data_IF_954941946916
#
_entry.id   IF_954941946916
#
_cell.length_a   1.000
_cell.length_b   1.000
_cell.length_c   1.000
_cell.angle_alpha   90.00
_cell.angle_beta   90.00
_cell.angle_gamma   90.00
#
_symmetry.space_group_name_H-M   'P 1'
#
loop_
_entity.id
_entity.type
_entity.pdbx_description
1 polymer ?
#
# COMPACT_ATOMS: atom_id res chain seq x y z
N UNK A 1 -11.67 8.21 -20.93
CA UNK A 1 -12.36 7.54 -19.90
C UNK A 1 -11.07 7.56 -18.79
N UNK A 2 -11.06 8.37 -17.85
CA UNK A 2 -10.28 8.56 -16.72
C UNK A 2 -10.06 6.86 -16.22
N UNK A 3 -9.66 5.69 -16.96
CA UNK A 3 -9.55 4.29 -16.01
C UNK A 3 -8.30 4.75 -14.96
N UNK A 4 -8.34 5.49 -14.01
CA UNK A 4 -6.92 5.05 -13.09
C UNK A 4 -6.78 3.84 -12.52
N UNK A 5 -5.90 3.28 -13.08
CA UNK A 5 -5.50 1.84 -13.22
C UNK A 5 -5.15 1.90 -11.36
N UNK A 6 -4.36 3.20 -10.71
CA UNK A 6 -4.41 3.44 -9.84
C UNK A 6 -5.37 3.13 -8.23
N UNK A 7 -6.65 2.98 -9.08
CA UNK A 7 -8.34 2.85 -8.04
C UNK A 7 -8.56 3.90 -7.93
N UNK A 8 -9.42 4.55 -6.74
CA UNK A 8 -10.07 5.45 -6.59
C UNK A 8 -9.46 5.65 -4.92
N UNK A 9 -9.79 6.89 -4.77
CA UNK A 9 -9.97 7.66 -3.37
C UNK A 9 -11.05 7.96 -2.73
N UNK A 10 -11.60 7.84 -1.71
CA UNK A 10 -12.89 8.01 -1.16
C UNK A 10 -13.20 7.93 0.29
N UNK A 11 -14.41 7.95 0.74
CA UNK A 11 -14.51 8.23 2.59
C UNK A 11 -14.18 6.70 3.53
N UNK A 12 -13.33 5.39 2.33
CA UNK A 12 -12.86 4.42 3.18
C UNK A 12 -12.13 4.55 2.88
N UNK A 13 -11.43 5.41 2.18
CA UNK A 13 -9.86 5.60 1.61
C UNK A 13 -9.65 5.17 0.30
N UNK A 14 -8.26 4.08 0.03
CA UNK A 14 -8.25 4.11 -1.40
C UNK A 14 -8.27 2.46 -1.30
N UNK A 15 -8.62 2.18 -2.26
CA UNK A 15 -9.42 1.01 -2.98
C UNK A 15 -9.22 0.82 -4.64
N UNK A 16 -7.91 -0.49 -4.47
CA UNK A 16 -7.44 -0.68 -5.96
C UNK A 16 -7.83 -2.28 -5.66
N UNK A 17 -8.60 -2.86 -7.02
CA UNK A 17 -8.84 -3.89 -7.61
C UNK A 17 -7.82 -4.73 -8.17
N UNK A 18 -7.12 -6.05 -7.99
CA UNK A 18 -6.78 -6.82 -8.45
C UNK A 18 -7.21 -8.47 -8.26
N UNK A 19 -6.82 -8.92 -9.94
CA UNK A 19 -7.65 -10.30 -9.77
C UNK A 19 -6.39 -11.41 -9.33
N UNK A 20 -6.83 -12.78 -8.79
CA UNK A 20 -6.00 -13.83 -8.90
C UNK A 20 -5.84 -14.15 -9.57
N UNK A 21 -4.40 -14.37 -10.46
CA UNK A 21 -4.32 -15.11 -11.20
C UNK A 21 -3.36 -16.73 -10.68
N UNK A 22 -3.01 -17.37 -11.74
CA UNK A 22 -2.29 -19.02 -11.46
C UNK A 22 -1.31 -18.79 -10.56
N UNK A 23 -0.21 -17.50 -11.05
CA UNK A 23 0.77 -17.34 -10.69
C UNK A 23 0.72 -16.45 -8.83
N UNK A 24 -0.03 -16.28 -8.65
CA UNK A 24 -0.50 -15.86 -7.25
C UNK A 24 -0.28 -17.51 -6.19
N UNK A 25 -1.04 -18.41 -6.85
CA UNK A 25 -1.50 -19.91 -6.22
C UNK A 25 -0.41 -20.81 -6.11
N UNK A 26 -0.05 -21.19 -5.29
CA UNK A 26 0.41 -22.79 -4.95
C UNK A 26 -0.26 -23.99 -4.79
N UNK A 27 0.42 -25.09 -4.57
CA UNK A 27 0.01 -26.76 -4.93
C UNK A 27 -0.90 -26.54 -3.58
N UNK A 28 -1.50 -26.15 -2.65
CA UNK A 28 -2.86 -25.92 -1.99
C UNK A 28 -4.47 -25.47 -2.60
N UNK A 29 -4.14 -25.05 -4.24
CA UNK A 29 -4.82 -24.37 -4.60
C UNK A 29 -5.44 -23.14 -4.09
N UNK A 30 -4.82 -22.85 -3.15
CA UNK A 30 -5.16 -21.30 -2.73
C UNK A 30 -3.90 -20.08 -2.89
N UNK A 31 -4.22 -19.03 -2.57
CA UNK A 31 -3.32 -17.55 -2.65
C UNK A 31 -1.96 -18.37 -1.81
N UNK A 32 -1.32 -17.78 -2.15
CA UNK A 32 0.55 -18.59 -2.02
C UNK A 32 0.77 -17.03 -0.58
N UNK A 33 1.16 -17.24 0.77
CA UNK A 33 1.08 -17.09 1.36
C UNK A 33 1.59 -14.87 1.67
N UNK A 34 2.93 -15.50 0.75
CA UNK A 34 3.62 -14.24 0.61
C UNK A 34 2.98 -13.17 -0.71
N UNK A 35 2.30 -13.58 -1.44
CA UNK A 35 1.43 -13.18 -2.94
C UNK A 35 0.68 -11.80 -1.80
N UNK A 36 0.41 -12.19 -1.00
CA UNK A 36 -1.06 -11.17 -0.34
C UNK A 36 0.31 -10.03 -0.30
N UNK A 37 1.42 -9.72 0.21
CA UNK A 37 2.40 -8.54 0.27
C UNK A 37 2.73 -7.89 -0.68
N UNK A 38 2.45 -8.82 -2.24
CA UNK A 38 2.32 -8.04 -3.20
C UNK A 38 1.49 -7.31 -3.69
N UNK A 39 -0.06 -7.82 -3.18
CA UNK A 39 -1.22 -7.41 -3.36
C UNK A 39 -1.11 -6.02 -2.63
N UNK A 40 -0.50 -6.49 -1.08
CA UNK A 40 -0.71 -4.96 -0.51
C UNK A 40 -0.14 -3.49 -0.79
N UNK A 41 1.39 -4.27 -1.39
CA UNK A 41 2.36 -3.23 -2.38
C UNK A 41 1.75 -2.72 -3.61
N UNK A 42 0.97 -3.26 -4.12
CA UNK A 42 0.25 -2.57 -4.96
C UNK A 42 -0.64 -1.31 -4.61
N UNK A 43 -1.27 -1.98 -3.66
CA UNK A 43 -2.51 -1.08 -3.20
C UNK A 43 -1.35 -0.07 -2.60
N UNK A 44 -0.65 -0.09 -2.02
CA UNK A 44 0.33 0.92 -1.45
C UNK A 44 0.65 2.39 -2.49
N UNK A 45 1.23 1.61 -3.32
CA UNK A 45 2.27 2.47 -4.84
C UNK A 45 0.82 2.86 -5.40
N UNK A 46 -0.10 2.65 -5.85
CA UNK A 46 -1.29 3.05 -6.60
C UNK A 46 -1.70 4.22 -5.31
N UNK A 47 -2.30 3.71 -4.10
CA UNK A 47 -2.86 5.13 -3.08
C UNK A 47 -1.61 6.36 -3.36
N UNK A 48 0.23 6.00 -3.41
CA UNK A 48 0.74 7.25 -3.51
C UNK A 48 0.17 8.23 -4.71
N UNK A 49 -0.15 6.75 -5.69
CA UNK A 49 -0.27 7.93 -7.40
C UNK A 49 -1.84 8.48 -7.06
N UNK A 50 -2.93 7.92 -6.85
CA UNK A 50 -3.92 8.62 -6.46
C UNK A 50 -3.99 10.35 -6.01
N UNK A 51 -2.61 10.14 -4.76
CA UNK A 51 -2.33 11.02 -3.95
C UNK A 51 -2.09 12.06 -4.60
N UNK A 52 -1.40 11.88 -6.15
CA UNK A 52 -0.22 12.47 -6.84
C UNK A 52 0.86 12.57 -6.35
N UNK A 53 1.53 11.68 -5.77
CA UNK A 53 2.61 11.48 -5.27
C UNK A 53 3.23 10.67 -6.12
N UNK A 54 4.66 10.90 -7.02
CA UNK A 54 5.55 9.85 -7.33
C UNK A 54 6.11 9.75 -6.86
N UNK A 55 6.99 8.40 -6.54
CA UNK A 55 7.97 7.71 -5.90
C UNK A 55 9.31 8.23 -5.99
N UNK A 56 9.46 8.19 -7.58
CA UNK A 56 10.67 8.57 -8.67
C UNK A 56 11.26 10.24 -8.49
N UNK A 57 9.50 10.64 -8.76
CA UNK A 57 9.85 12.19 -8.25
C UNK A 57 10.20 12.75 -6.81
N UNK A 58 9.88 11.56 -5.78
CA UNK A 58 10.65 12.37 -4.73
C UNK A 58 12.11 11.67 -4.30
N UNK A 59 12.79 11.00 -5.18
CA UNK A 59 14.23 10.29 -4.84
C UNK A 59 14.69 11.60 -5.36
N UNK A 60 14.46 12.59 -6.76
CA UNK A 60 15.29 13.59 -7.32
C UNK A 60 14.37 15.17 -6.84
N UNK A 61 13.44 15.00 -5.93
CA UNK A 61 13.11 16.16 -5.51
C UNK A 61 13.61 17.23 -5.09
N UNK A 62 15.00 17.01 -4.32
CA UNK A 62 16.05 17.47 -3.96
C UNK A 62 17.12 17.51 -3.45
N UNK A 63 18.43 17.52 -3.06
CA UNK A 63 19.89 17.08 -3.41
C UNK A 63 20.01 15.65 -1.82
N UNK A 64 18.61 15.85 -1.20
CA UNK A 64 18.68 14.77 -0.10
C UNK A 64 18.05 13.25 -0.72
N UNK A 65 16.84 13.71 -1.46
CA UNK A 65 16.02 12.54 -1.65
C UNK A 65 15.03 11.89 -1.29
N UNK A 66 14.14 11.64 -1.16
CA UNK A 66 13.05 11.08 0.20
C UNK A 66 12.51 9.61 -0.48
N UNK A 67 12.84 8.50 0.53
CA UNK A 67 12.80 7.13 0.17
C UNK A 67 11.63 6.72 1.63
N UNK A 68 10.89 6.14 1.31
CA UNK A 68 9.87 5.11 1.86
C UNK A 68 10.49 3.50 1.90
N UNK A 69 10.87 3.15 3.30
CA UNK A 69 11.12 1.86 3.56
C UNK A 69 10.03 1.29 3.96
N UNK A 70 9.65 -0.29 4.35
CA UNK A 70 9.21 -0.52 4.64
C UNK A 70 9.98 -0.92 6.41
N UNK A 71 9.50 -0.68 7.57
CA UNK A 71 10.33 -1.12 8.65
C UNK A 71 9.51 -2.39 9.61
N UNK A 72 8.34 -2.32 9.59
CA UNK A 72 7.59 -3.17 10.34
C UNK A 72 5.94 -3.50 9.46
N UNK A 73 5.79 -4.70 9.29
CA UNK A 73 4.52 -4.75 9.11
C UNK A 73 4.14 -6.16 10.17
N UNK A 74 2.24 -6.10 10.55
CA UNK A 74 1.66 -6.84 11.57
C UNK A 74 0.76 -7.36 10.84
N UNK A 75 0.43 -8.39 10.57
CA UNK A 75 -0.21 -9.20 9.23
C UNK A 75 -1.50 -10.61 9.88
N UNK A 76 -2.85 -10.52 9.90
CA UNK A 76 -3.71 -11.56 10.07
C UNK A 76 -4.23 -12.21 8.62
N UNK A 77 -3.81 -13.53 8.72
CA UNK A 77 -4.39 -14.39 7.79
C UNK A 77 -6.01 -14.92 8.00
N UNK A 78 -6.89 -14.25 7.65
CA UNK A 78 -8.27 -14.79 8.19
C UNK A 78 -8.98 -15.38 7.07
N UNK A 79 -8.72 -15.35 6.44
CA UNK A 79 -9.72 -16.12 4.79
C UNK A 79 -8.69 -16.19 3.66
N UNK A 80 -8.77 -17.37 3.14
CA UNK A 80 -7.81 -17.70 1.79
C UNK A 80 -8.58 -17.16 0.75
N UNK A 81 -7.89 -16.71 -0.48
CA UNK A 81 -8.21 -16.66 -2.04
C UNK A 81 -8.27 -17.31 -2.92
N UNK A 82 -8.63 -17.40 -3.81
CA UNK A 82 -8.28 -18.85 -4.85
C UNK A 82 -8.49 -18.04 -5.99
N UNK A 83 -7.86 -18.79 -7.24
CA UNK A 83 -7.89 -18.23 -8.70
C UNK A 83 -9.30 -17.43 -9.08
N UNK A 84 -8.91 -16.54 -9.89
CA UNK A 84 -10.18 -15.77 -10.12
C UNK A 84 -10.62 -15.23 -9.32
N UNK A 85 -10.56 -14.44 -7.84
CA UNK A 85 -11.26 -14.04 -7.03
C UNK A 85 -10.74 -12.45 -7.25
N UNK A 86 -12.00 -11.60 -7.38
CA UNK A 86 -11.45 -10.31 -7.51
C UNK A 86 -11.29 -9.58 -5.77
N UNK A 87 -9.91 -9.50 -5.93
CA UNK A 87 -9.41 -8.69 -4.30
C UNK A 87 -10.20 -7.32 -4.57
N UNK A 88 -10.36 -6.53 -3.26
CA UNK A 88 -10.05 -5.13 -2.94
C UNK A 88 -9.12 -4.78 -2.15
N UNK A 89 -8.23 -4.33 -2.27
CA UNK A 89 -7.15 -3.80 -1.45
C UNK A 89 -7.20 -2.39 -1.15
N UNK A 90 -7.42 -2.06 0.59
CA UNK A 90 -8.25 -1.36 1.05
C UNK A 90 -6.60 -0.63 1.54
N UNK A 91 -6.52 1.15 1.28
CA UNK A 91 -5.53 1.48 1.96
C UNK A 91 -5.79 2.61 2.50
N UNK A 92 -5.31 3.04 3.79
CA UNK A 92 -5.97 3.86 4.54
C UNK A 92 -4.46 4.28 5.71
N UNK A 93 -3.90 5.98 5.51
CA UNK A 93 -3.07 6.24 6.60
C UNK A 93 -4.09 6.70 7.99
N UNK A 94 -3.08 5.76 8.88
CA UNK A 94 -3.43 6.23 10.34
C UNK A 94 -2.64 6.92 10.82
N UNK A 95 -1.17 7.50 10.27
CA UNK A 95 -0.21 8.65 11.01
C UNK A 95 0.83 9.21 9.78
N UNK A 96 0.52 10.24 9.61
CA UNK A 96 2.02 10.68 8.63
C UNK A 96 3.14 11.70 9.57
N UNK A 97 3.79 11.62 9.85
CA UNK A 97 4.68 13.03 10.21
C UNK A 97 6.28 12.46 10.65
N UNK A 98 6.91 13.31 11.24
CA UNK A 98 8.12 13.34 11.64
C UNK A 98 9.11 12.19 10.58
N UNK A 99 9.80 11.10 10.78
CA UNK A 99 10.53 9.96 9.88
C UNK A 99 9.71 8.39 9.67
N UNK A 100 8.29 8.98 9.79
CA UNK A 100 7.41 7.24 10.01
C UNK A 100 6.34 8.06 9.06
N UNK A 101 5.33 6.78 8.87
CA UNK A 101 4.32 6.60 8.22
C UNK A 101 3.31 5.45 8.79
N UNK A 102 2.35 5.77 8.79
CA UNK A 102 1.89 4.17 9.50
C UNK A 102 0.06 4.20 8.89
N UNK A 103 0.18 2.99 7.98
CA UNK A 103 -0.85 2.41 7.15
C UNK A 103 -1.61 1.56 7.71
N UNK A 104 -2.86 1.50 7.19
CA UNK A 104 -3.75 0.12 7.47
C UNK A 104 -4.08 0.00 6.47
N UNK A 105 -3.81 -1.42 6.08
CA UNK A 105 -4.04 -2.39 4.55
C UNK A 105 -5.11 -3.49 4.96
N UNK A 106 -6.51 -3.56 4.50
CA UNK A 106 -7.18 -4.55 4.21
C UNK A 106 -7.30 -5.24 2.92
N UNK A 107 -7.47 -6.65 2.58
CA UNK A 107 -7.58 -7.44 1.12
C UNK A 107 -9.02 -8.10 1.43
N UNK A 108 -10.06 -7.94 0.95
CA UNK A 108 -11.55 -8.58 0.81
C UNK A 108 -11.47 -9.05 -0.43
N UNK A 109 -12.55 -10.07 -0.18
CA UNK A 109 -13.31 -10.86 -1.57
C UNK A 109 -14.50 -10.58 -1.42
N UNK A 110 -15.35 -10.28 -1.97
CA UNK A 110 -16.99 -10.34 -2.06
C UNK A 110 -17.19 -9.50 -0.41
N UNK A 111 -16.87 -8.26 0.24
CA UNK A 111 -16.82 -7.53 1.21
C UNK A 111 -16.59 -8.54 2.53
N UNK A 112 -15.75 -9.63 2.49
CA UNK A 112 -15.66 -10.94 3.20
C UNK A 112 -13.67 -10.26 3.65
N UNK A 113 -13.39 -9.83 5.13
CA UNK A 113 -12.08 -9.29 5.16
C UNK A 113 -11.07 -10.98 5.13
N UNK A 114 -10.18 -10.65 4.56
CA UNK A 114 -9.33 -11.65 4.29
C UNK A 114 -8.35 -11.67 4.57
N UNK A 115 -7.16 -10.76 4.27
CA UNK A 115 -6.27 -9.94 5.35
C UNK A 115 -6.26 -9.08 6.24
N UNK A 116 -5.67 -8.56 6.96
CA UNK A 116 -5.71 -7.58 7.75
C UNK A 116 -3.97 -6.65 7.91
N UNK A 117 -3.81 -5.87 7.60
CA UNK A 117 -2.27 -5.38 7.71
C UNK A 117 -2.13 -4.00 8.35
N UNK A 118 -1.21 -3.91 9.85
CA UNK A 118 -0.66 -2.51 10.10
C UNK A 118 0.88 -2.22 9.10
N UNK A 119 0.87 -1.22 9.05
CA UNK A 119 2.42 -1.08 7.62
C UNK A 119 3.04 -0.06 8.55
N UNK A 120 4.23 -0.22 9.26
CA UNK A 120 5.06 1.29 9.57
C UNK A 120 6.42 1.12 8.14
N UNK A 121 6.09 2.33 8.07
CA UNK A 121 7.19 2.64 6.93
C UNK A 121 7.83 4.01 7.57
N UNK A 122 9.26 3.83 7.19
CA UNK A 122 10.50 4.61 7.66
C UNK A 122 10.48 5.91 6.58
N UNK A 123 10.56 7.01 6.74
CA UNK A 123 11.03 8.02 5.59
C UNK A 123 12.51 8.40 5.87
N UNK A 124 13.23 7.79 4.86
CA UNK A 124 15.07 8.32 4.89
C UNK A 124 15.25 9.26 3.74
N UNK A 125 16.58 9.82 3.60
CA UNK A 125 17.14 10.38 2.74
C UNK A 125 17.92 9.06 1.66
N UNK A 126 18.42 9.47 0.45
CA UNK A 126 19.13 8.77 -0.60
C UNK A 126 20.52 7.87 0.39
N UNK A 127 20.84 8.47 1.59
CA UNK A 127 22.20 8.06 2.19
C UNK A 127 21.64 6.82 3.05
N UNK A 128 20.25 6.02 3.67
CA UNK A 128 19.36 5.78 4.03
C UNK A 128 19.48 6.09 5.69
N UNK A 129 19.43 7.34 5.98
CA UNK A 129 19.09 8.00 7.39
C UNK A 129 18.13 8.35 7.47
N UNK A 130 17.35 8.55 8.46
CA UNK A 130 16.29 8.66 9.10
C UNK A 130 15.46 10.54 8.27
N UNK A 131 14.82 10.56 8.06
CA UNK A 131 14.89 11.92 7.36
C UNK A 131 13.35 12.48 7.18
N UNK A 132 12.81 13.55 8.32
CA UNK A 132 11.47 14.01 8.46
C UNK A 132 10.69 14.52 6.90
N UNK A 133 9.61 13.88 7.20
CA UNK A 133 8.56 13.76 5.85
C UNK A 133 8.22 15.43 5.72
N UNK A 134 8.01 16.06 4.48
CA UNK A 134 7.76 17.31 4.62
C UNK A 134 6.29 17.28 4.65
N UNK A 135 6.10 18.29 5.30
CA UNK A 135 4.86 18.70 6.07
C UNK A 135 3.48 19.05 4.77
N UNK A 136 3.67 19.66 3.74
CA UNK A 136 3.19 19.57 2.63
C UNK A 136 2.59 18.04 2.27
N UNK A 137 3.66 16.95 2.24
CA UNK A 137 3.17 15.69 2.01
C UNK A 137 2.41 15.19 3.14
N UNK A 138 2.93 15.22 4.44
CA UNK A 138 2.25 14.38 5.35
C UNK A 138 0.37 14.94 5.55
N UNK A 139 0.27 16.11 4.92
CA UNK A 139 -1.08 17.08 4.59
C UNK A 139 -1.72 15.80 3.69
N UNK A 140 -1.03 15.66 2.59
CA UNK A 140 -1.65 14.96 1.62
C UNK A 140 -2.10 13.41 2.12
N UNK A 141 -1.62 12.87 3.02
CA UNK A 141 -1.91 11.74 3.16
C UNK A 141 -2.52 11.37 4.65
N UNK A 142 -3.19 12.95 5.06
CA UNK A 142 -4.07 13.11 6.14
C UNK A 142 -5.45 13.41 5.91
N UNK A 143 -5.45 13.95 4.43
CA UNK A 143 -6.64 14.88 3.72
C UNK A 143 -7.50 13.66 3.38
#
# INVERSE_FOLDING_TARGET
>A
MDYSIAGTLGEEGHLLHQRVYYEDTDFSGLVYHARYLHFLERGRTDYLRCLGVEQRALLTADAEGLVFVVHRMEIDFRLPARMDDILTIRTVTEKAGGAKMVLQQQILCDERLLISAKVIIAVINAAGRPRRLPDALANRFLA
#
